data_IF_721790122151
#
_entry.id   IF_721790122151
#
_cell.length_a   1.000
_cell.length_b   1.000
_cell.length_c   1.000
_cell.angle_alpha   90.00
_cell.angle_beta   90.00
_cell.angle_gamma   90.00
#
_symmetry.space_group_name_H-M   'P 1'
#
loop_
_entity.id
_entity.type
_entity.pdbx_description
1 polymer ?
#
# COMPACT_ATOMS: atom_id res chain seq x y z
N UNK A 1 13.40 18.32 12.86
CA UNK A 1 12.46 17.93 13.70
C UNK A 1 12.21 16.39 13.77
N UNK A 2 12.12 16.31 15.25
CA UNK A 2 11.43 15.29 15.81
C UNK A 2 10.13 14.83 16.11
N UNK A 3 9.37 14.35 15.61
CA UNK A 3 8.26 13.09 15.29
C UNK A 3 8.11 11.88 16.36
N UNK A 4 8.05 12.24 17.70
CA UNK A 4 7.74 10.61 18.46
C UNK A 4 6.70 10.01 18.13
N UNK A 5 6.46 8.78 17.52
CA UNK A 5 5.44 8.45 17.24
C UNK A 5 4.98 6.95 18.10
N UNK A 6 3.17 7.72 18.60
CA UNK A 6 2.85 6.81 20.14
C UNK A 6 2.06 5.94 19.30
N UNK A 7 2.41 4.65 19.70
CA UNK A 7 1.44 3.20 19.08
C UNK A 7 0.77 3.27 20.54
N UNK A 8 -0.50 2.55 19.99
CA UNK A 8 -1.17 2.40 20.92
C UNK A 8 -1.17 1.13 21.53
N UNK A 9 -1.65 1.04 23.21
CA UNK A 9 -1.07 0.36 23.98
C UNK A 9 -2.09 -1.17 23.66
N UNK A 10 -0.98 -2.57 23.47
CA UNK A 10 -1.69 -3.36 23.26
C UNK A 10 -1.51 -4.30 22.06
N UNK A 11 -0.85 -3.00 21.01
CA UNK A 11 -0.36 -3.40 19.83
C UNK A 11 1.15 -3.67 19.53
N UNK A 12 1.21 -4.74 19.34
CA UNK A 12 2.79 -4.75 19.22
C UNK A 12 3.03 -4.31 17.56
N UNK A 13 4.38 -3.55 17.94
CA UNK A 13 4.95 -2.93 16.42
C UNK A 13 6.11 -3.18 16.55
N UNK A 14 6.61 -4.01 15.36
CA UNK A 14 7.82 -4.50 15.50
C UNK A 14 8.58 -3.81 14.00
N UNK A 15 9.61 -3.83 14.03
CA UNK A 15 10.58 -3.34 12.69
C UNK A 15 9.59 -2.41 11.69
N UNK A 16 10.24 -0.93 11.34
CA UNK A 16 9.59 -0.86 9.92
C UNK A 16 10.39 -1.10 8.61
N UNK A 17 9.15 -1.67 7.96
CA UNK A 17 9.44 -2.14 6.46
C UNK A 17 9.27 -1.27 5.63
N UNK A 18 8.19 0.03 5.76
CA UNK A 18 8.34 1.10 4.95
C UNK A 18 7.73 2.51 5.84
N UNK A 19 7.96 3.75 5.22
CA UNK A 19 6.93 4.75 6.05
C UNK A 19 6.58 5.58 5.34
N UNK A 20 5.85 6.42 4.76
CA UNK A 20 5.06 7.71 4.08
C UNK A 20 4.48 8.32 4.61
N UNK A 21 4.86 10.06 3.97
CA UNK A 21 5.03 11.21 5.16
C UNK A 21 3.94 11.44 3.80
N UNK A 22 2.39 12.34 4.08
CA UNK A 22 2.08 13.27 3.39
C UNK A 22 1.12 14.33 4.18
N UNK A 23 0.58 15.43 3.24
CA UNK A 23 0.38 16.68 4.19
C UNK A 23 0.23 16.52 5.76
N UNK A 24 -1.18 15.70 5.52
CA UNK A 24 -1.51 15.47 7.30
C UNK A 24 -1.24 14.45 8.01
N UNK A 25 -0.40 13.54 7.70
CA UNK A 25 -0.48 12.27 8.00
C UNK A 25 0.75 11.86 8.09
N UNK A 26 1.28 10.75 9.07
CA UNK A 26 2.57 9.50 8.95
C UNK A 26 1.58 8.28 8.71
N UNK A 27 2.32 7.48 7.64
CA UNK A 27 1.96 6.47 7.75
C UNK A 27 2.95 5.10 7.91
N UNK A 28 2.99 4.10 8.66
CA UNK A 28 3.98 3.37 8.74
C UNK A 28 3.97 1.78 9.18
N UNK A 29 4.65 0.52 7.98
CA UNK A 29 4.08 -0.46 7.65
C UNK A 29 5.13 -1.50 8.46
N UNK A 30 4.79 -2.19 9.53
CA UNK A 30 6.10 -2.68 10.13
C UNK A 30 6.45 -4.37 9.38
N UNK A 31 7.34 -4.66 9.95
CA UNK A 31 7.23 -6.36 9.41
C UNK A 31 6.38 -7.51 9.76
N UNK A 32 5.52 -7.16 10.58
CA UNK A 32 3.94 -8.11 10.96
C UNK A 32 3.14 -7.36 9.78
N UNK A 33 3.36 -6.51 9.15
CA UNK A 33 2.35 -6.22 8.00
C UNK A 33 1.31 -5.96 8.24
N UNK A 34 1.59 -4.72 9.17
CA UNK A 34 0.48 -4.08 10.23
C UNK A 34 0.58 -2.79 9.59
N UNK A 35 -0.19 -2.09 9.15
CA UNK A 35 -0.12 -0.27 8.39
C UNK A 35 -1.28 0.43 9.38
N UNK A 36 -0.20 1.35 10.25
CA UNK A 36 0.01 2.32 11.27
C UNK A 36 -0.72 3.64 10.48
N UNK A 37 -1.59 4.47 10.92
CA UNK A 37 -1.66 5.54 10.65
C UNK A 37 -1.62 6.50 11.60
N UNK A 38 -0.88 7.59 11.39
CA UNK A 38 -0.71 8.70 12.07
C UNK A 38 -1.13 10.28 11.97
N UNK A 39 -1.50 11.20 12.71
CA UNK A 39 -1.57 12.41 12.60
C UNK A 39 0.46 12.85 12.38
N UNK A 40 0.49 14.16 12.00
CA UNK A 40 1.83 14.58 12.13
C UNK A 40 2.37 15.13 13.20
N UNK A 41 1.66 15.13 14.22
CA UNK A 41 2.15 15.26 15.82
C UNK A 41 2.95 14.01 16.20
N UNK A 42 2.42 12.59 15.34
CA UNK A 42 2.58 11.29 16.14
C UNK A 42 1.47 10.75 16.43
N UNK A 43 0.45 10.95 16.53
CA UNK A 43 -0.54 10.41 17.33
C UNK A 43 -1.44 9.87 16.41
N UNK A 44 -1.35 8.44 17.06
CA UNK A 44 -2.39 7.04 16.21
C UNK A 44 -3.77 7.87 16.04
N UNK A 45 -3.83 7.32 15.27
CA UNK A 45 -5.03 7.25 14.45
C UNK A 45 -6.01 6.00 14.24
N UNK A 46 -5.45 5.36 13.46
CA UNK A 46 -6.50 3.93 12.78
C UNK A 46 -4.74 3.30 12.67
N UNK A 47 -5.73 1.92 12.19
CA UNK A 47 -4.91 0.76 11.42
C UNK A 47 -5.51 0.75 10.18
N UNK A 48 -5.16 0.60 8.87
CA UNK A 48 -5.05 0.40 7.61
C UNK A 48 -5.18 -0.78 7.24
N UNK A 49 -6.32 -1.41 6.87
CA UNK A 49 -6.84 -2.95 6.89
C UNK A 49 -6.37 -3.81 7.77
N UNK A 50 -6.51 -5.09 7.56
CA UNK A 50 -6.09 -6.75 8.05
C UNK A 50 -5.74 -7.10 7.39
N UNK A 51 -4.74 -8.22 7.76
CA UNK A 51 -3.82 -9.28 7.29
C UNK A 51 -5.15 -10.51 7.59
N UNK A 52 -5.36 -11.24 6.75
CA UNK A 52 -5.79 -12.40 7.22
C UNK A 52 -6.73 -13.10 5.62
N UNK A 53 -7.79 -14.13 5.90
CA UNK A 53 -7.89 -14.85 4.63
C UNK A 53 -9.35 -14.39 4.22
N UNK A 54 -9.92 -13.28 4.99
CA UNK A 54 -11.76 -12.51 4.76
C UNK A 54 -11.06 -12.08 3.29
N UNK A 55 -12.04 -12.03 2.36
CA UNK A 55 -12.29 -11.44 1.00
C UNK A 55 -11.36 -9.87 1.02
N UNK A 56 -12.03 -9.29 2.17
CA UNK A 56 -11.53 -7.70 2.25
C UNK A 56 -10.42 -7.69 2.99
N UNK A 57 -9.51 -8.63 3.62
CA UNK A 57 -8.35 -8.83 3.91
C UNK A 57 -7.09 -8.92 3.02
N UNK A 58 -6.07 -8.54 3.57
CA UNK A 58 -4.62 -8.85 2.74
C UNK A 58 -4.15 -9.88 3.34
N UNK A 59 -3.38 -10.83 2.26
CA UNK A 59 -2.79 -12.14 3.24
C UNK A 59 -1.33 -11.48 2.89
N UNK A 60 -0.85 -10.94 2.00
CA UNK A 60 0.72 -10.43 1.82
C UNK A 60 0.66 -9.53 1.14
N UNK A 61 1.38 -7.81 1.83
CA UNK A 61 2.02 -6.73 1.44
C UNK A 61 2.95 -6.63 0.56
N UNK A 62 3.19 -6.67 -0.45
CA UNK A 62 4.27 -6.01 -0.68
C UNK A 62 4.92 -4.57 -0.74
N UNK A 63 3.85 -3.44 -0.44
CA UNK A 63 3.78 -2.18 -0.23
C UNK A 63 2.49 -1.66 -0.03
N UNK A 64 2.47 -0.22 -0.21
CA UNK A 64 1.59 0.35 -0.02
C UNK A 64 2.14 1.56 -0.42
N UNK A 65 1.09 2.47 -0.91
CA UNK A 65 1.36 3.87 -1.54
C UNK A 65 -0.25 4.73 -0.84
N UNK A 66 0.04 6.17 -1.12
CA UNK A 66 -0.43 7.22 -0.39
C UNK A 66 -0.95 8.34 -1.72
N UNK A 67 -1.96 8.36 -2.21
CA UNK A 67 -2.10 9.16 -3.28
C UNK A 67 -1.58 10.86 -2.81
N UNK A 68 -1.12 11.92 -3.50
CA UNK A 68 -0.78 13.33 -2.90
C UNK A 68 -2.10 14.12 -2.38
N UNK A 69 -3.49 13.61 -3.42
CA UNK A 69 -4.58 14.25 -2.33
C UNK A 69 -4.69 13.84 -0.92
N UNK A 70 -4.60 13.22 -0.47
CA UNK A 70 -4.77 12.06 0.36
C UNK A 70 -6.34 11.49 0.67
N UNK A 71 -6.72 11.49 -0.60
CA UNK A 71 -8.13 10.52 -0.85
C UNK A 71 -7.82 8.95 -0.75
N UNK A 72 -7.33 8.18 -1.25
CA UNK A 72 -6.63 7.01 -0.61
C UNK A 72 -5.67 6.39 -0.52
N UNK A 73 -5.17 5.89 0.49
CA UNK A 73 -3.90 4.33 1.07
C UNK A 73 -4.15 3.13 -0.28
N UNK A 74 -3.69 3.15 -1.14
CA UNK A 74 -3.20 2.02 -1.79
C UNK A 74 -2.46 0.84 -1.56
N UNK A 75 -3.35 -0.62 -1.02
CA UNK A 75 -1.95 -1.84 -0.62
C UNK A 75 -2.08 -2.81 -1.79
N UNK A 76 -0.60 -3.35 -1.76
CA UNK A 76 -0.66 -4.19 -3.31
C UNK A 76 -0.27 -5.55 -2.43
N UNK A 77 -1.80 -6.50 -2.18
CA UNK A 77 -1.91 -7.47 -1.69
C UNK A 77 -1.20 -8.48 -2.93
N UNK A 78 -0.04 -9.07 -2.51
CA UNK A 78 0.90 -9.41 -3.80
C UNK A 78 0.35 -10.87 -3.92
N UNK A 79 0.16 -11.76 -2.95
CA UNK A 79 -0.49 -12.85 -3.07
C UNK A 79 -2.02 -13.06 -3.83
N UNK A 80 -2.82 -12.55 -3.78
CA UNK A 80 -3.97 -12.30 -4.11
C UNK A 80 -3.97 -11.35 -5.68
N UNK A 81 -2.70 -10.75 -5.98
CA UNK A 81 -2.43 -9.85 -7.11
C UNK A 81 -3.53 -8.65 -7.67
N UNK A 82 -3.53 -7.96 -6.45
CA UNK A 82 -4.55 -6.80 -6.44
C UNK A 82 -3.92 -5.89 -5.96
N UNK A 83 -4.58 -4.78 -6.13
CA UNK A 83 -4.45 -3.42 -5.00
C UNK A 83 -5.96 -3.18 -4.16
N UNK A 84 -5.60 -3.05 -2.95
CA UNK A 84 -6.95 -2.82 -1.98
C UNK A 84 -6.90 -1.19 -2.05
N UNK A 85 -7.94 -0.14 -2.19
CA UNK A 85 -7.79 1.18 -2.23
C UNK A 85 -8.67 1.45 -0.57
N UNK A 86 -8.28 2.01 0.09
CA UNK A 86 -9.25 2.46 1.53
C UNK A 86 -8.99 3.94 1.28
N UNK A 87 -10.13 4.14 2.02
CA UNK A 87 -9.91 6.01 2.37
C UNK A 87 -9.47 6.37 3.33
N UNK A 88 -9.81 7.51 3.61
CA UNK A 88 -8.64 8.51 5.21
C UNK A 88 -9.19 7.80 6.48
N UNK A 89 -10.33 7.22 6.33
CA UNK A 89 -11.35 6.71 7.56
C UNK A 89 -11.10 5.27 7.43
N UNK A 90 -10.33 4.51 6.67
CA UNK A 90 -10.15 3.47 6.56
C UNK A 90 -11.14 2.68 6.43
N UNK A 91 -11.63 3.02 5.66
CA UNK A 91 -12.98 2.06 4.63
C UNK A 91 -12.41 1.70 3.46
N UNK A 92 -12.69 0.21 3.22
CA UNK A 92 -12.41 -0.02 2.11
C UNK A 92 -13.42 0.19 1.18
N UNK A 93 -13.10 1.02 -0.12
CA UNK A 93 -13.47 1.73 -1.27
C UNK A 93 -13.62 0.72 -2.41
N UNK A 94 -12.27 0.54 -2.99
CA UNK A 94 -11.99 -0.44 -4.09
C UNK A 94 -11.32 -1.51 -3.62
N UNK A 95 -11.33 -2.62 -4.65
CA UNK A 95 -10.48 -3.81 -5.13
C UNK A 95 -9.97 -4.05 -6.20
N UNK A 96 -9.26 -3.97 -7.08
CA UNK A 96 -7.93 -3.91 -8.05
C UNK A 96 -7.73 -4.87 -8.78
N UNK A 97 -8.40 -5.86 -9.23
CA UNK A 97 -7.34 -7.26 -9.61
C UNK A 97 -6.39 -6.22 -10.45
N UNK A 98 -5.30 -7.01 -10.28
CA UNK A 98 -4.18 -7.05 -11.85
C UNK A 98 -4.18 -7.96 -12.43
N UNK A 99 -3.72 -7.27 -14.09
CA UNK A 99 -4.12 -8.43 -14.69
C UNK A 99 -2.27 -9.36 -14.76
N UNK A 100 -1.20 -8.77 -14.17
CA UNK A 100 -0.73 -9.40 -14.14
C UNK A 100 -0.07 -9.45 -12.87
N UNK A 101 1.18 -10.78 -12.50
CA UNK A 101 1.89 -10.67 -11.19
C UNK A 101 2.91 -9.55 -10.96
N UNK A 102 3.06 -8.98 -10.31
CA UNK A 102 3.63 -7.77 -9.61
C UNK A 102 4.42 -8.08 -8.72
N UNK A 103 5.68 -7.86 -8.69
CA UNK A 103 6.55 -7.63 -7.13
C UNK A 103 6.35 -6.45 -6.38
N UNK A 104 6.87 -4.93 -7.26
CA UNK A 104 6.87 -3.91 -6.48
C UNK A 104 5.79 -3.27 -7.23
N UNK A 105 4.77 -2.78 -6.34
CA UNK A 105 4.63 -0.96 -6.85
C UNK A 105 4.59 0.09 -6.48
N UNK A 106 4.82 0.84 -7.10
CA UNK A 106 5.30 2.71 -6.47
C UNK A 106 4.35 3.28 -7.10
N UNK A 107 3.63 4.75 -6.68
CA UNK A 107 3.07 5.45 -6.70
C UNK A 107 3.86 6.44 -7.91
N UNK A 108 3.52 6.57 -9.48
CA UNK A 108 3.95 7.51 -10.24
C UNK A 108 3.14 8.74 -10.60
N UNK A 109 3.61 9.54 -11.21
CA UNK A 109 2.76 11.03 -11.43
C UNK A 109 1.41 10.88 -12.40
N UNK A 110 0.76 11.43 -12.09
CA UNK A 110 -0.85 11.31 -13.35
C UNK A 110 -1.18 10.17 -13.11
N UNK A 111 -1.41 10.02 -11.79
CA UNK A 111 -2.73 8.95 -10.78
C UNK A 111 -2.59 7.43 -11.57
N UNK A 112 -1.29 7.02 -11.79
CA UNK A 112 -0.58 5.75 -12.36
C UNK A 112 0.24 5.05 -11.55
N UNK A 113 0.53 3.88 -11.24
CA UNK A 113 1.39 3.51 -10.57
C UNK A 113 2.38 2.92 -11.74
N UNK A 114 4.07 2.57 -11.00
CA UNK A 114 4.30 1.73 -12.03
C UNK A 114 4.82 0.44 -11.19
N UNK A 115 4.11 -0.65 -12.11
CA UNK A 115 4.82 -1.98 -11.43
C UNK A 115 5.67 -2.63 -12.25
N UNK A 116 6.85 -3.53 -11.51
CA UNK A 116 7.76 -4.24 -11.58
C UNK A 116 7.64 -5.75 -11.55
N UNK A 117 7.76 -6.27 -12.95
CA UNK A 117 7.64 -7.64 -13.24
C UNK A 117 8.94 -8.32 -13.31
N UNK A 118 9.17 -9.48 -12.47
CA UNK A 118 10.65 -10.15 -12.37
C UNK A 118 10.72 -11.23 -14.25
N UNK A 119 11.71 -11.71 -14.23
CA UNK A 119 11.88 -12.43 -15.10
C UNK A 119 11.32 -13.48 -14.97
N UNK A 120 10.71 -14.05 -13.96
CA UNK A 120 10.17 -15.15 -13.92
C UNK A 120 9.05 -15.48 -14.18
N UNK A 121 8.26 -13.66 -13.57
CA UNK A 121 6.59 -14.22 -14.06
C UNK A 121 6.59 -13.36 -15.33
N UNK A 122 7.08 -12.87 -16.81
CA UNK A 122 7.05 -12.27 -17.59
C UNK A 122 7.56 -13.30 -18.86
N UNK A 123 8.10 -14.12 -19.14
CA UNK A 123 8.65 -15.39 -19.93
C UNK A 123 10.03 -14.87 -20.73
N UNK A 124 10.30 -14.55 -19.11
CA UNK A 124 12.00 -14.43 -19.45
C UNK A 124 12.39 -13.04 -19.63
N UNK A 125 11.63 -11.94 -19.27
CA UNK A 125 11.97 -10.32 -19.67
C UNK A 125 11.68 -9.68 -18.85
N UNK A 126 12.61 -8.82 -17.82
CA UNK A 126 11.99 -7.98 -16.99
C UNK A 126 11.43 -7.09 -17.37
N UNK A 127 10.77 -6.74 -16.73
CA UNK A 127 9.73 -5.12 -17.21
C UNK A 127 8.99 -4.25 -16.16
N UNK A 128 8.60 -3.18 -16.38
CA UNK A 128 8.19 -2.08 -15.91
C UNK A 128 6.76 -2.04 -16.79
N UNK A 129 5.31 -2.07 -16.13
CA UNK A 129 3.98 -1.76 -16.63
C UNK A 129 3.65 -0.49 -16.15
N UNK A 130 3.15 0.59 -16.96
CA UNK A 130 2.30 1.60 -16.38
C UNK A 130 1.01 1.00 -15.99
N UNK A 131 0.49 1.34 -14.83
CA UNK A 131 -1.18 0.70 -14.27
C UNK A 131 -1.54 2.23 -14.07
N UNK A 132 -2.92 2.34 -14.57
CA UNK A 132 -3.92 3.10 -14.06
C UNK A 132 -4.48 2.84 -12.56
N UNK A 133 -5.00 3.91 -11.85
CA UNK A 133 -5.77 3.89 -10.43
C UNK A 133 -7.23 3.01 -10.49
N UNK A 134 -7.11 1.87 -11.84
CA UNK A 134 -8.36 0.84 -11.79
C UNK A 134 -7.73 -0.12 -11.97
N UNK A 135 -6.32 -0.58 -12.05
CA UNK A 135 -5.35 -1.72 -12.24
C UNK A 135 -5.11 -2.21 -13.86
N UNK A 136 -5.96 -1.28 -14.73
CA UNK A 136 -5.15 -1.31 -15.74
C UNK A 136 -4.10 -1.27 -16.39
N UNK A 137 -3.77 -2.03 -17.14
CA UNK A 137 -2.56 -1.68 -17.89
C UNK A 137 -2.11 -1.04 -18.58
N UNK A 138 -1.05 -0.30 -19.11
CA UNK A 138 -1.40 1.29 -20.15
C UNK A 138 -0.23 0.35 -20.89
N UNK A 139 -0.41 0.52 -22.49
CA UNK A 139 0.65 0.26 -22.71
C UNK A 139 1.17 2.03 -23.56
N UNK A 140 2.70 1.66 -23.00
CA UNK A 140 3.32 2.51 -23.33
C UNK A 140 3.65 2.59 -24.57
#
# INVERSE_FOLDING_TARGET
MYIPLKTPKGLPVSLVQSVRISPHYIFYLDNNQQLFMFDRNGDFIRMIGKRGAAPDEYISLSGFEVDDSESFVYLHDFQRNRILAYDMKGVLVKKLPLSRQLLNLTSFYNDQFIGFVPKFYSNGQEAFYMIDYNGEIKDS
#
